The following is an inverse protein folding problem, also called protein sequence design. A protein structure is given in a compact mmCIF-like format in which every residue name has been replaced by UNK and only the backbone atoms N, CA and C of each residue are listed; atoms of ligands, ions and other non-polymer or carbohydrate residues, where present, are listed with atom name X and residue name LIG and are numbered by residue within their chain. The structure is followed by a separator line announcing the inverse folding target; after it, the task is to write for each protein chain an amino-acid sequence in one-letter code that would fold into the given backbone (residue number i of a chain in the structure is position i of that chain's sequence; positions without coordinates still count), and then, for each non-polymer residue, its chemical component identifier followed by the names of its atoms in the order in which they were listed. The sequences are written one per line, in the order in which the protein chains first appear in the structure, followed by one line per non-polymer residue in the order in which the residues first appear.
data_IF_974509075018
#
_entry.id   IF_974509075018
#
_cell.length_a   1.000
_cell.length_b   1.000
_cell.length_c   1.000
_cell.angle_alpha   90.00
_cell.angle_beta   90.00
_cell.angle_gamma   90.00
#
_symmetry.space_group_name_H-M   'P 1'
#
loop_
_entity.id
_entity.type
_entity.pdbx_description
1 polymer ?
#
# COMPACT_ATOMS: atom_id res chain seq x y z
N UNK A 1 4.41 -1.81 -10.23
CA UNK A 1 4.56 -2.67 -9.21
C UNK A 1 3.74 -2.22 -7.50
N UNK A 2 2.97 -2.85 -7.26
CA UNK A 2 2.80 -2.70 -5.73
C UNK A 2 2.91 -3.91 -4.57
N UNK A 3 3.49 -3.07 -3.78
CA UNK A 3 4.01 -3.44 -2.16
C UNK A 3 3.06 -3.22 -1.36
N UNK A 4 2.82 -4.55 -0.59
CA UNK A 4 2.02 -4.22 1.15
C UNK A 4 2.14 -3.76 1.87
N UNK A 5 3.28 -3.31 2.44
CA UNK A 5 3.99 -3.58 3.57
C UNK A 5 5.44 -3.77 3.77
N UNK A 6 5.99 -3.50 4.86
CA UNK A 6 7.70 -4.08 5.17
C UNK A 6 8.54 -4.55 4.12
N UNK A 7 8.40 -3.61 3.15
CA UNK A 7 9.78 -3.34 2.26
C UNK A 7 11.13 -3.63 3.17
N UNK A 8 11.22 -3.06 4.38
CA UNK A 8 12.31 -2.82 5.42
C UNK A 8 12.15 -3.67 6.46
N UNK A 9 13.14 -4.90 6.96
CA UNK A 9 12.73 -5.52 8.44
C UNK A 9 12.71 -4.35 10.01
N UNK A 10 13.94 -3.68 9.00
CA UNK A 10 14.00 -2.19 10.82
C UNK A 10 13.56 -1.13 9.83
N UNK A 11 12.73 -0.37 11.12
CA UNK A 11 12.70 0.55 10.95
C UNK A 11 13.91 1.81 9.99
N UNK A 12 14.87 2.18 10.43
CA UNK A 12 15.87 2.26 10.49
C UNK A 12 16.92 1.34 9.70
N UNK A 13 16.72 0.93 8.63
CA UNK A 13 17.65 -0.17 7.63
C UNK A 13 19.07 0.66 7.89
N UNK A 14 19.96 -0.49 7.61
CA UNK A 14 21.35 -0.33 7.80
C UNK A 14 22.03 0.88 6.34
N UNK A 15 23.25 1.22 6.35
CA UNK A 15 23.27 1.78 5.13
C UNK A 15 23.65 1.13 3.81
N UNK A 16 24.25 0.05 4.15
CA UNK A 16 23.93 -1.48 3.51
C UNK A 16 23.17 -2.05 3.01
N UNK A 17 21.97 -2.29 3.47
CA UNK A 17 20.76 -2.38 3.15
C UNK A 17 20.00 -1.14 2.09
N UNK A 18 20.13 0.15 2.19
CA UNK A 18 19.76 1.56 1.92
C UNK A 18 19.98 1.47 0.25
N UNK A 19 21.74 1.24 0.45
CA UNK A 19 22.50 1.30 -1.02
C UNK A 19 22.03 0.45 -1.38
N UNK A 20 21.65 -0.88 -0.91
CA UNK A 20 21.29 -2.15 -2.10
C UNK A 20 20.32 -1.81 -2.78
N UNK A 21 18.81 -1.58 -1.85
CA UNK A 21 17.63 -1.17 -2.26
C UNK A 21 17.44 -0.15 -3.55
N UNK A 22 18.22 0.92 -3.23
CA UNK A 22 18.12 1.89 -4.02
C UNK A 22 19.09 1.30 -5.53
N UNK A 23 20.06 0.59 -5.38
CA UNK A 23 20.94 -0.04 -6.01
C UNK A 23 19.93 -1.12 -7.73
N UNK A 24 18.75 -1.67 -6.67
CA UNK A 24 18.13 -2.55 -7.18
C UNK A 24 16.72 -1.40 -8.20
N UNK A 25 16.33 -1.25 -6.95
CA UNK A 25 15.01 0.20 -7.66
C UNK A 25 15.40 0.63 -8.80
N UNK A 26 17.21 1.39 -8.87
CA UNK A 26 17.22 2.26 -10.25
C UNK A 26 17.70 0.62 -11.24
N UNK A 27 18.34 -0.21 -10.90
CA UNK A 27 18.61 -0.88 -12.31
C UNK A 27 17.69 -1.87 -13.20
N UNK A 28 16.33 -1.73 -12.09
CA UNK A 28 15.23 -2.99 -12.78
C UNK A 28 13.87 -1.72 -12.72
N UNK A 29 13.91 -0.51 -12.08
CA UNK A 29 12.57 0.30 -12.47
C UNK A 29 12.86 1.80 -13.25
N UNK A 30 14.40 2.06 -13.50
CA UNK A 30 14.40 2.82 -14.34
C UNK A 30 14.75 2.48 -15.74
N UNK A 31 14.60 3.15 -16.68
CA UNK A 31 14.96 3.01 -18.20
C UNK A 31 13.97 3.86 -19.12
N UNK A 32 14.20 3.78 -20.48
CA UNK A 32 13.68 4.28 -22.07
C UNK A 32 12.08 3.63 -21.85
N UNK A 33 11.43 2.79 -21.58
CA UNK A 33 10.25 1.92 -21.92
C UNK A 33 9.63 3.30 -21.02
N UNK A 34 8.47 3.59 -22.18
CA UNK A 34 7.26 4.28 -21.24
C UNK A 34 6.67 3.62 -21.45
N UNK A 35 5.40 4.13 -20.32
CA UNK A 35 4.51 3.56 -19.73
C UNK A 35 2.91 3.28 -20.54
N UNK A 36 2.12 2.42 -20.35
CA UNK A 36 1.21 2.19 -21.22
C UNK A 36 -0.23 2.23 -20.50
N UNK A 37 -0.10 3.56 -19.58
CA UNK A 37 -1.24 3.53 -18.79
C UNK A 37 -1.07 4.88 -18.29
N UNK A 38 -2.46 5.68 -18.31
CA UNK A 38 -2.23 7.29 -17.31
C UNK A 38 -2.72 7.06 -16.38
N UNK A 39 -2.21 7.90 -15.57
CA UNK A 39 -2.17 8.29 -13.91
C UNK A 39 -3.54 9.16 -14.03
N UNK A 40 -4.65 8.87 -13.93
CA UNK A 40 -5.87 10.00 -13.60
C UNK A 40 -6.31 11.16 -12.46
N UNK A 41 -5.71 10.10 -11.12
CA UNK A 41 -5.27 11.02 -9.92
C UNK A 41 -4.20 10.64 -9.03
N UNK A 42 -3.80 11.41 -8.31
CA UNK A 42 -2.57 11.18 -6.90
C UNK A 42 -3.57 12.33 -6.29
N UNK A 43 -3.80 11.37 -5.14
CA UNK A 43 -4.10 12.37 -3.98
C UNK A 43 -2.80 12.91 -3.47
N UNK A 44 -3.06 14.15 -3.15
CA UNK A 44 -2.08 15.14 -2.25
C UNK A 44 -2.38 14.70 -1.05
N UNK A 45 -1.39 14.67 -0.45
CA UNK A 45 -0.94 14.01 0.74
C UNK A 45 -0.21 14.58 1.57
N UNK A 46 0.58 16.07 0.70
CA UNK A 46 1.40 16.92 1.65
C UNK A 46 0.82 18.28 0.83
N UNK A 47 0.48 19.39 1.13
CA UNK A 47 0.38 20.89 0.60
C UNK A 47 1.50 21.39 0.90
N UNK A 48 2.38 21.46 1.27
CA UNK A 48 3.50 22.08 2.06
C UNK A 48 4.95 22.03 1.15
N UNK A 49 4.54 21.76 0.06
CA UNK A 49 6.00 21.57 -0.69
C UNK A 49 5.64 21.42 -2.26
N UNK A 50 5.41 22.44 -3.25
CA UNK A 50 4.98 22.49 -4.64
C UNK A 50 6.07 22.27 -5.63
N UNK A 51 7.55 22.10 -5.60
CA UNK A 51 8.32 22.37 -5.86
C UNK A 51 8.94 20.94 -6.92
N UNK A 52 8.41 19.63 -6.34
CA UNK A 52 8.50 18.04 -6.71
C UNK A 52 7.41 17.74 -6.37
N UNK A 53 7.56 16.97 -8.12
CA UNK A 53 6.02 15.83 -7.82
C UNK A 53 6.21 14.66 -6.93
N UNK A 54 5.27 14.73 -6.17
CA UNK A 54 5.18 13.18 -5.19
C UNK A 54 5.26 12.20 -5.52
N UNK A 55 4.74 11.72 -7.03
CA UNK A 55 5.01 10.87 -7.58
C UNK A 55 6.02 10.57 -8.46
N UNK A 56 6.56 10.12 -8.71
CA UNK A 56 8.02 9.91 -9.61
C UNK A 56 7.60 9.66 -10.59
N UNK A 57 6.38 9.06 -11.50
CA UNK A 57 5.92 8.93 -13.01
C UNK A 57 5.70 9.90 -13.58
N UNK A 58 5.07 11.29 -12.72
CA UNK A 58 4.82 12.74 -13.59
C UNK A 58 6.32 13.39 -13.16
N UNK A 59 7.47 12.85 -12.77
CA UNK A 59 8.96 13.90 -12.65
C UNK A 59 9.71 13.81 -14.24
N UNK A 60 9.73 14.97 -14.63
CA UNK A 60 10.45 15.06 -16.17
C UNK A 60 11.70 14.70 -16.07
N UNK A 61 12.29 15.07 -14.58
CA UNK A 61 14.22 14.40 -14.57
C UNK A 61 14.40 12.68 -14.36
N UNK A 62 12.83 11.62 -14.10
CA UNK A 62 13.24 10.72 -14.23
C UNK A 62 12.61 10.03 -14.83
N UNK A 63 13.33 8.82 -15.65
CA UNK A 63 12.92 8.23 -16.46
C UNK A 63 12.35 6.57 -16.01
N UNK A 64 11.34 6.55 -15.28
CA UNK A 64 11.01 5.32 -14.47
C UNK A 64 10.32 4.75 -15.86
N UNK A 65 10.65 3.38 -15.68
CA UNK A 65 10.10 2.39 -16.82
C UNK A 65 9.00 1.73 -15.98
N UNK A 66 9.33 0.97 -14.59
CA UNK A 66 8.50 0.04 -13.67
C UNK A 66 8.14 1.07 -12.68
N UNK A 67 7.09 2.08 -12.43
CA UNK A 67 6.76 2.43 -11.55
C UNK A 67 6.41 1.47 -9.99
N UNK A 68 7.29 1.68 -8.76
CA UNK A 68 6.39 1.00 -8.10
C UNK A 68 5.64 1.98 -6.51
N UNK A 69 4.72 1.68 -6.23
CA UNK A 69 3.87 2.12 -5.06
C UNK A 69 3.48 0.92 -3.91
N UNK A 70 3.85 2.10 -2.78
CA UNK A 70 4.18 1.25 -1.34
C UNK A 70 3.29 1.42 -0.58
N UNK A 71 2.43 1.07 0.47
CA UNK A 71 1.71 1.17 1.53
C UNK A 71 3.43 1.34 2.45
N UNK A 72 3.50 1.36 3.72
CA UNK A 72 3.95 1.06 4.98
C UNK A 72 3.80 -0.12 5.55
N UNK A 73 4.67 -1.08 6.44
CA UNK A 73 4.10 -2.21 7.01
C UNK A 73 4.43 -1.96 8.52
N UNK A 74 4.54 -2.58 9.53
CA UNK A 74 4.48 -2.64 11.12
C UNK A 74 6.09 -2.35 11.41
N UNK A 75 7.06 -2.68 10.28
CA UNK A 75 8.21 -2.94 10.69
C UNK A 75 9.20 -1.43 10.25
N UNK A 76 8.39 -0.65 9.00
CA UNK A 76 8.68 0.51 8.41
C UNK A 76 7.81 1.48 8.32
N UNK A 77 7.22 1.14 9.34
CA UNK A 77 6.23 2.52 9.80
C UNK A 77 6.86 4.26 10.30
N UNK A 78 5.99 5.07 10.51
CA UNK A 78 5.75 6.17 10.30
C UNK A 78 6.61 6.48 12.17
N UNK A 79 7.58 6.97 12.70
CA UNK A 79 8.16 7.06 13.81
C UNK A 79 8.88 8.53 13.84
N UNK A 80 8.98 9.01 15.25
CA UNK A 80 9.33 10.44 15.65
C UNK A 80 8.61 11.88 15.19
N UNK A 81 8.74 12.51 16.00
CA UNK A 81 7.45 14.31 15.96
C UNK A 81 7.13 14.57 14.38
N UNK A 82 8.22 14.23 13.48
CA UNK A 82 8.17 14.51 11.58
C UNK A 82 7.09 13.34 11.61
N UNK A 83 6.62 12.05 11.90
CA UNK A 83 6.22 10.61 11.19
C UNK A 83 7.05 10.76 10.22
N UNK A 84 8.47 10.53 10.05
CA UNK A 84 8.69 9.69 8.94
C UNK A 84 9.21 8.06 9.24
N UNK A 85 8.89 7.79 8.10
CA UNK A 85 9.62 6.17 7.72
C UNK A 85 10.82 6.11 6.66
N UNK A 86 11.09 4.89 6.36
CA UNK A 86 12.25 4.56 5.46
C UNK A 86 11.39 4.95 3.83
N UNK A 87 10.24 4.69 4.01
CA UNK A 87 9.33 4.71 2.72
C UNK A 87 9.49 6.42 2.47
N UNK A 88 9.38 7.02 3.26
CA UNK A 88 9.99 8.82 2.88
C UNK A 88 10.98 9.10 2.61
N UNK A 89 12.56 8.93 2.38
CA UNK A 89 13.44 8.53 1.81
C UNK A 89 13.20 8.12 0.49
N UNK A 90 13.19 7.04 0.35
CA UNK A 90 12.80 6.50 -1.13
C UNK A 90 11.75 7.29 -1.88
N UNK A 91 10.70 7.68 -1.25
CA UNK A 91 9.82 8.69 -1.94
C UNK A 91 10.20 9.77 -2.44
N UNK A 92 11.17 10.86 -1.59
CA UNK A 92 11.78 11.90 -2.15
C UNK A 92 13.03 11.64 -2.85
N UNK A 93 13.41 10.33 -3.13
CA UNK A 93 14.59 10.57 -3.58
C UNK A 93 13.57 9.63 -5.55
N UNK A 94 12.68 9.72 -5.62
CA UNK A 94 11.93 9.49 -7.17
C UNK A 94 12.24 7.57 -6.73
N UNK A 95 11.82 6.96 -5.76
CA UNK A 95 12.40 5.50 -6.12
C UNK A 95 10.63 4.73 -5.90
N UNK A 96 10.30 5.20 -5.11
CA UNK A 96 8.70 4.66 -4.57
C UNK A 96 8.04 5.91 -4.62
N UNK A 97 6.46 5.34 -4.92
CA UNK A 97 5.32 6.11 -4.79
C UNK A 97 4.72 5.96 -3.54
N UNK A 98 5.30 6.34 -2.50
CA UNK A 98 4.10 6.26 -1.26
C UNK A 98 3.16 6.66 -1.35
N UNK A 99 2.45 5.52 -0.58
CA UNK A 99 0.41 6.33 -0.56
C UNK A 99 -0.33 5.08 0.05
N UNK A 100 -1.23 5.80 1.30
CA UNK A 100 -1.91 5.01 1.78
C UNK A 100 -1.01 5.27 3.28
N UNK A 101 -0.50 6.59 3.53
CA UNK A 101 0.12 7.53 4.90
C UNK A 101 -1.14 8.27 5.58
N UNK A 102 -0.81 7.56 7.02
CA UNK A 102 -2.36 8.24 7.81
C UNK A 102 -2.26 9.82 8.02
N UNK A 103 -2.73 10.77 8.23
CA UNK A 103 -2.38 11.93 8.54
C UNK A 103 -3.14 12.30 9.51
N UNK A 104 -4.51 11.48 9.35
CA UNK A 104 -5.01 12.67 10.85
C UNK A 104 -5.42 11.04 12.14
N UNK A 105 -5.47 11.19 13.18
CA UNK A 105 -5.66 10.28 14.53
C UNK A 105 -7.06 10.06 14.79
N UNK A 106 -7.65 11.35 14.52
CA UNK A 106 -8.99 11.03 15.07
C UNK A 106 -9.99 10.59 13.89
N UNK A 107 -9.73 10.50 12.76
CA UNK A 107 -10.30 10.47 11.53
C UNK A 107 -9.53 9.75 10.18
N UNK A 108 -9.58 8.69 9.70
CA UNK A 108 -8.92 8.46 8.57
C UNK A 108 -9.62 8.92 7.22
N UNK A 109 -9.29 9.16 6.24
CA UNK A 109 -10.02 9.44 4.56
C UNK A 109 -9.30 8.93 4.09
N UNK A 110 -9.38 7.77 3.33
CA UNK A 110 -8.89 7.13 2.32
C UNK A 110 -8.95 7.94 0.92
N UNK A 111 -7.80 8.03 0.07
CA UNK A 111 -8.33 8.58 -0.98
C UNK A 111 -7.51 7.51 -2.04
N UNK A 112 -8.57 7.18 -3.73
CA UNK A 112 -7.23 6.28 -4.25
C UNK A 112 -6.51 7.27 -5.35
N UNK A 113 -5.25 6.12 -5.70
CA UNK A 113 -4.37 6.47 -6.55
C UNK A 113 -5.17 5.69 -8.03
N UNK A 114 -5.74 6.55 -8.74
CA UNK A 114 -6.20 6.39 -10.06
C UNK A 114 -5.25 5.88 -11.63
N UNK A 115 -5.79 5.06 -11.99
CA UNK A 115 -5.20 4.61 -13.27
C UNK A 115 -6.01 4.61 -14.41
N UNK A 116 -5.77 4.77 -15.86
CA UNK A 116 -6.35 4.09 -16.58
C UNK A 116 -5.56 3.52 -17.99
N UNK A 117 -5.61 2.18 -18.64
CA UNK A 117 -5.00 1.88 -19.98
C UNK A 117 -6.08 1.18 -20.35
N UNK A 118 -5.93 2.44 -21.86
CA UNK A 118 -7.40 1.90 -22.60
C UNK A 118 -8.66 2.47 -22.04
N UNK A 119 -9.43 1.09 -22.57
CA UNK A 119 -11.05 1.39 -21.72
C UNK A 119 -10.59 1.04 -20.30
N UNK A 120 -9.99 0.47 -19.33
CA UNK A 120 -9.68 -0.31 -18.06
C UNK A 120 -9.16 0.72 -17.27
N UNK A 121 -10.12 1.12 -16.05
CA UNK A 121 -10.07 1.69 -15.08
C UNK A 121 -9.63 1.35 -13.69
N UNK A 122 -8.40 1.52 -13.17
CA UNK A 122 -8.34 1.15 -11.67
C UNK A 122 -8.35 1.95 -10.89
N UNK A 123 -8.35 1.70 -9.67
CA UNK A 123 -8.56 2.55 -8.09
C UNK A 123 -8.05 1.72 -7.35
N UNK A 124 -6.82 2.24 -6.93
CA UNK A 124 -5.41 1.87 -5.43
C UNK A 124 -6.06 2.18 -4.41
N UNK A 125 -6.59 2.08 -3.53
CA UNK A 125 -6.63 2.42 -2.17
C UNK A 125 -5.60 1.74 -1.45
N UNK A 126 -5.11 2.47 -0.55
CA UNK A 126 -3.88 2.20 0.31
C UNK A 126 -4.10 2.81 2.07
N UNK A 127 -3.80 2.06 2.54
CA UNK A 127 -3.95 2.06 4.05
C UNK A 127 -2.84 1.35 5.00
N UNK A 128 -1.42 1.95 5.48
CA UNK A 128 -0.82 1.74 6.02
C UNK A 128 -0.58 1.31 7.36
N UNK A 129 -0.03 0.47 7.81
CA UNK A 129 -0.06 -0.20 9.13
C UNK A 129 -0.35 0.96 10.15
N UNK A 130 -1.63 0.57 11.12
CA UNK A 130 -1.53 0.76 12.17
C UNK A 130 -2.15 -0.26 13.13
N UNK A 131 -1.33 0.31 14.38
CA UNK A 131 -2.40 -0.94 15.87
C UNK A 131 -3.53 -1.38 15.61
N UNK A 132 -3.76 -2.82 15.13
CA UNK A 132 -5.18 -3.13 14.76
C UNK A 132 -6.37 -3.01 15.60
N UNK A 133 -5.86 -3.28 17.32
CA UNK A 133 -6.95 -2.48 17.62
C UNK A 133 -7.44 -1.08 17.93
N UNK A 134 -6.36 0.04 17.49
CA UNK A 134 -7.17 1.55 17.13
C UNK A 134 -7.78 1.19 15.80
N UNK A 135 -7.10 0.31 14.58
CA UNK A 135 -7.88 0.80 13.77
C UNK A 135 -9.26 0.29 14.11
N UNK A 136 -10.14 -1.46 14.13
CA UNK A 136 -11.07 -2.00 14.53
C UNK A 136 -11.63 -1.00 15.62
N UNK A 137 -11.39 -0.17 16.07
CA UNK A 137 -12.58 0.57 16.98
C UNK A 137 -12.55 1.75 16.20
N UNK A 138 -11.70 2.21 15.19
CA UNK A 138 -12.12 3.43 14.33
C UNK A 138 -13.14 3.09 13.22
N UNK A 139 -12.78 1.81 12.63
CA UNK A 139 -13.92 1.02 12.02
C UNK A 139 -15.62 1.13 12.48
N UNK A 140 -15.20 0.46 14.03
CA UNK A 140 -16.93 0.29 14.56
C UNK A 140 -17.56 1.86 15.16
N UNK A 141 -16.57 2.88 15.02
CA UNK A 141 -16.74 3.65 15.49
C UNK A 141 -17.29 4.69 13.90
N UNK A 142 -16.86 4.57 12.39
CA UNK A 142 -17.29 4.98 11.29
C UNK A 142 -16.47 6.05 11.57
N UNK A 143 -15.04 6.37 11.85
CA UNK A 143 -13.89 6.96 11.56
C UNK A 143 -13.02 6.80 10.36
N UNK A 144 -13.38 5.94 9.58
CA UNK A 144 -12.52 5.22 8.78
C UNK A 144 -13.83 5.83 7.20
N UNK A 145 -12.93 6.40 6.36
CA UNK A 145 -13.89 6.48 5.16
C UNK A 145 -12.93 6.21 3.67
N UNK A 146 -13.57 5.78 3.13
CA UNK A 146 -12.51 5.64 1.65
C UNK A 146 -13.61 6.62 0.21
N UNK A 147 -12.73 7.87 0.10
CA UNK A 147 -13.50 8.13 -1.16
C UNK A 147 -13.68 7.46 -2.27
N UNK A 148 -15.38 8.08 -2.91
CA UNK A 148 -15.52 6.77 -3.59
C UNK A 148 -15.02 7.21 -4.80
N UNK A 149 -14.70 6.76 -6.34
CA UNK A 149 -13.88 7.36 -7.22
C UNK A 149 -14.99 8.24 -7.88
N UNK A 150 -14.25 9.04 -8.03
CA UNK A 150 -15.17 10.31 -9.13
C UNK A 150 -16.18 9.98 -10.05
N UNK A 151 -17.14 10.49 -9.96
CA UNK A 151 -18.20 9.43 -10.25
C UNK A 151 -18.22 10.09 -12.28
N UNK A 152 -17.49 10.12 -12.78
CA UNK A 152 -17.25 10.02 -14.07
C UNK A 152 -17.52 8.80 -14.86
N UNK A 153 -18.07 7.93 -14.69
CA UNK A 153 -18.58 7.49 -16.56
C UNK A 153 -18.30 6.48 -16.85
N UNK A 154 -16.79 5.60 -15.44
CA UNK A 154 -16.39 4.58 -16.15
C UNK A 154 -16.08 3.64 -14.74
N UNK A 155 -16.93 1.99 -15.09
CA UNK A 155 -16.50 1.13 -13.62
C UNK A 155 -15.19 0.53 -13.56
N UNK A 156 -14.34 1.10 -12.65
CA UNK A 156 -12.90 1.03 -12.26
C UNK A 156 -12.96 -0.32 -11.14
N UNK A 157 -11.91 -0.95 -11.34
CA UNK A 157 -11.48 -1.65 -10.54
C UNK A 157 -10.66 -1.38 -9.09
N UNK A 158 -11.73 -1.45 -8.33
CA UNK A 158 -11.15 -1.25 -6.98
C UNK A 158 -10.13 -1.88 -5.83
N UNK A 159 -9.00 -1.55 -5.55
CA UNK A 159 -7.80 -2.54 -5.50
C UNK A 159 -7.68 -1.74 -3.86
N UNK A 160 -7.93 -2.59 -2.85
CA UNK A 160 -7.72 -2.28 -1.20
C UNK A 160 -6.11 -2.72 -0.84
N UNK A 161 -5.34 -2.38 -0.68
CA UNK A 161 -3.78 -2.44 0.23
C UNK A 161 -3.91 -2.61 1.79
N UNK A 162 -3.79 -3.01 2.86
CA UNK A 162 -3.60 -3.14 3.58
C UNK A 162 -2.60 -3.86 4.49
N UNK A 163 -2.11 -3.64 5.54
CA UNK A 163 -1.22 -4.54 6.27
C UNK A 163 -1.45 -4.29 8.04
N UNK A 164 -2.13 -5.13 8.04
CA UNK A 164 -2.90 -5.66 9.42
C UNK A 164 -2.92 -7.01 9.59
N UNK A 165 -3.07 -7.49 10.84
CA UNK A 165 -3.45 -8.64 10.94
C UNK A 165 -4.69 -9.24 10.78
N UNK A 166 -4.77 -10.53 9.90
CA UNK A 166 -5.86 -10.91 9.54
C UNK A 166 -6.62 -12.31 10.21
N UNK A 167 -5.58 -13.01 11.32
CA UNK A 167 -6.59 -13.75 12.13
C UNK A 167 -6.54 -13.54 13.59
N UNK A 168 -7.33 -13.79 13.95
CA UNK A 168 -7.96 -13.53 15.56
C UNK A 168 -6.67 -14.16 16.40
N UNK A 169 -6.11 -13.72 17.02
CA UNK A 169 -5.22 -13.84 18.12
C UNK A 169 -5.88 -13.74 19.83
N UNK A 170 -6.72 -12.53 19.96
CA UNK A 170 -7.34 -12.06 20.44
C UNK A 170 -8.57 -10.80 19.79
N UNK A 171 -9.56 -10.52 20.53
CA UNK A 171 -10.41 -9.67 19.99
C UNK A 171 -10.50 -8.56 19.30
N UNK A 172 -9.41 -7.64 19.93
CA UNK A 172 -9.27 -6.63 19.36
C UNK A 172 -7.60 -6.88 18.38
N UNK A 173 -7.07 -7.79 18.35
CA UNK A 173 -5.65 -8.17 17.07
C UNK A 173 -5.55 -7.80 16.34
N UNK A 174 -6.54 -7.83 15.30
CA UNK A 174 -7.24 -8.51 14.03
C UNK A 174 -8.04 -7.90 13.29
N UNK A 175 -8.37 -7.13 11.88
CA UNK A 175 -9.35 -6.49 11.22
C UNK A 175 -10.05 -8.07 10.31
N UNK A 176 -11.46 -7.77 10.86
CA UNK A 176 -12.52 -8.76 10.46
C UNK A 176 -12.59 -8.51 8.76
N UNK A 177 -12.41 -9.50 8.14
CA UNK A 177 -12.90 -9.00 7.00
C UNK A 177 -13.68 -8.85 6.21
N UNK A 178 -14.77 -8.79 7.13
CA UNK A 178 -16.42 -8.03 6.12
C UNK A 178 -16.40 -6.71 7.06
N UNK A 179 -15.33 -6.54 7.47
CA UNK A 179 -15.27 -4.68 8.16
C UNK A 179 -15.25 -3.52 6.78
N UNK A 180 -14.65 -4.51 5.60
CA UNK A 180 -14.45 -3.32 4.51
C UNK A 180 -15.09 -2.89 3.40
N UNK A 181 -15.12 -1.58 2.97
CA UNK A 181 -15.97 -1.35 2.44
C UNK A 181 -16.53 -2.17 0.98
N UNK A 182 -18.22 -1.76 0.68
CA UNK A 182 -18.63 -2.80 -0.24
C UNK A 182 -18.25 -2.68 -1.87
N UNK A 183 -17.99 -1.36 -1.94
CA UNK A 183 -17.60 -1.27 -3.24
C UNK A 183 -16.39 -1.92 -4.10
N UNK A 184 -15.42 -2.56 -3.12
CA UNK A 184 -14.34 -3.11 -3.42
C UNK A 184 -14.26 -4.58 -4.21
N UNK A 185 -13.33 -4.45 -4.82
CA UNK A 185 -13.52 -5.92 -6.03
C UNK A 185 -12.23 -6.72 -5.41
N UNK A 186 -11.19 -6.14 -5.03
CA UNK A 186 -10.19 -6.96 -4.90
C UNK A 186 -9.59 -6.40 -3.35
N UNK A 187 -9.11 -7.19 -2.18
CA UNK A 187 -8.45 -6.78 -1.01
C UNK A 187 -6.92 -7.37 -1.02
N UNK A 188 -6.00 -6.72 -0.94
CA UNK A 188 -4.36 -7.14 -1.08
C UNK A 188 -4.27 -6.94 0.01
N UNK A 189 -4.10 -7.83 1.30
CA UNK A 189 -3.58 -8.33 2.72
C UNK A 189 -1.97 -8.53 2.73
N UNK A 190 -1.49 -7.50 2.92
CA UNK A 190 -0.05 -7.47 3.54
C UNK A 190 1.04 -7.59 4.36
N UNK A 191 0.36 -8.32 5.59
CA UNK A 191 1.17 -8.39 6.92
C UNK A 191 1.17 -9.83 6.94
N UNK A 192 0.50 -11.22 6.43
CA UNK A 192 0.69 -12.21 6.61
C UNK A 192 1.68 -12.55 5.99
N UNK A 193 2.23 -13.65 6.48
CA UNK A 193 3.44 -13.75 5.87
C UNK A 193 3.17 -15.94 5.06
N UNK A 194 2.15 -16.15 5.21
CA UNK A 194 1.73 -17.55 5.20
C UNK A 194 1.39 -17.30 3.06
N UNK A 195 1.78 -17.97 2.74
CA UNK A 195 1.33 -17.56 1.11
C UNK A 195 -0.08 -18.23 0.95
N UNK A 196 -1.05 -17.70 0.88
CA UNK A 196 -2.42 -17.56 0.11
C UNK A 196 -2.48 -16.73 -1.52
N UNK A 197 -2.00 -16.63 -2.52
CA UNK A 197 -1.85 -16.02 -3.09
C UNK A 197 -3.26 -15.64 -3.98
N UNK A 198 -3.91 -17.12 -4.42
CA UNK A 198 -5.15 -17.39 -4.86
C UNK A 198 -5.97 -16.65 -4.44
N UNK A 199 -6.66 -15.75 -5.19
CA UNK A 199 -7.78 -15.02 -4.78
C UNK A 199 -9.23 -15.58 -3.97
N UNK A 200 -9.40 -15.79 -2.27
CA UNK A 200 -10.80 -16.12 -2.31
C UNK A 200 -11.89 -15.03 -2.46
N UNK A 201 -13.19 -15.49 -2.00
CA UNK A 201 -14.36 -14.58 -2.09
C UNK A 201 -14.56 -14.67 -0.76
N UNK A 202 -14.55 -13.58 -0.17
CA UNK A 202 -15.08 -12.92 1.19
C UNK A 202 -16.27 -13.43 1.73
N UNK A 203 -16.43 -13.93 2.63
CA UNK A 203 -18.24 -14.20 2.92
C UNK A 203 -18.81 -13.16 3.34
N UNK A 204 -20.13 -13.14 2.37
CA UNK A 204 -21.21 -11.88 2.44
C UNK A 204 -20.99 -10.85 2.14
N UNK A 205 -19.45 -11.06 0.95
CA UNK A 205 -19.27 -9.50 -0.08
C UNK A 205 -18.96 -9.60 -1.07
N UNK A 206 -19.20 -8.70 -2.17
CA UNK A 206 -18.68 -8.66 -3.63
C UNK A 206 -17.16 -8.62 -3.93
N UNK A 207 -16.22 -8.57 -3.07
CA UNK A 207 -15.03 -8.75 -3.11
C UNK A 207 -13.98 -10.00 -3.02
N UNK A 208 -12.78 -10.01 -3.44
CA UNK A 208 -12.39 -11.01 -3.07
C UNK A 208 -10.57 -10.82 -2.40
N UNK A 209 -10.06 -11.60 -1.82
CA UNK A 209 -8.82 -11.43 -1.07
C UNK A 209 -7.77 -11.88 -0.96
N UNK A 210 -6.76 -11.75 -1.34
CA UNK A 210 -5.10 -12.38 -1.72
C UNK A 210 -4.21 -12.11 -0.58
N UNK A 211 -3.49 -12.85 -0.26
CA UNK A 211 -2.60 -12.61 0.35
C UNK A 211 -1.30 -13.17 -0.32
N UNK A 212 -0.63 -12.82 -0.71
CA UNK A 212 1.01 -12.87 -1.13
C UNK A 212 1.98 -13.71 -0.38
N UNK A 213 1.66 -13.58 1.03
CA UNK A 213 2.85 -13.82 1.63
C UNK A 213 3.72 -12.62 2.05
N UNK A 214 4.92 -13.45 2.42
CA UNK A 214 6.25 -12.80 2.42
C UNK A 214 7.22 -13.40 1.53
N UNK A 215 8.53 -12.33 1.28
CA UNK A 215 9.15 -12.93 0.40
C UNK A 215 10.34 -13.62 0.82
N UNK A 216 10.60 -13.88 2.40
CA UNK A 216 11.63 -14.50 2.99
C UNK A 216 11.16 -15.44 4.40
N UNK A 217 11.17 -16.16 4.54
CA UNK A 217 11.36 -16.88 6.23
C UNK A 217 11.93 -16.04 7.04
N UNK A 218 11.15 -15.26 7.65
CA UNK A 218 11.24 -14.48 8.92
C UNK A 218 10.64 -14.59 10.39
N UNK A 219 10.27 -16.27 10.63
CA UNK A 219 9.83 -16.94 11.44
C UNK A 219 9.38 -18.56 11.22
N UNK A 220 9.81 -19.50 12.08
CA UNK A 220 9.65 -20.57 12.22
C UNK A 220 8.54 -21.14 12.65
N UNK A 221 7.40 -20.63 11.37
CA UNK A 221 6.19 -21.34 11.36
C UNK A 221 5.77 -21.94 10.53
N UNK A 222 4.45 -22.49 10.80
CA UNK A 222 3.54 -23.56 9.73
C UNK A 222 3.02 -22.82 8.83
N UNK A 223 3.51 -21.11 8.59
CA UNK A 223 2.21 -20.55 7.24
C UNK A 223 3.67 -20.09 6.86
N UNK A 224 4.79 -19.85 7.16
CA UNK A 224 6.00 -19.62 6.33
C UNK A 224 6.64 -20.87 6.11
N UNK A 225 6.30 -21.97 5.99
CA UNK A 225 6.71 -23.04 5.64
C UNK A 225 6.24 -23.27 3.97
N UNK A 226 5.14 -22.69 3.73
CA UNK A 226 4.56 -22.77 2.48
C UNK A 226 5.24 -21.86 1.65
N UNK A 227 5.21 -22.42 0.32
CA UNK A 227 5.92 -22.16 -1.01
C UNK A 227 5.51 -20.48 -0.92
N UNK A 228 6.77 -20.13 -1.35
CA UNK A 228 6.20 -18.21 -1.73
C UNK A 228 6.42 -18.03 -3.47
#
# INVERSE_FOLDING_TARGET
MLLGGDLFHENKPSRKIICQAIYLIRKYCFGKKTQKFQVLNLPDFNESDKTLPKFNIKDPNLNISIPLFSIHGNHDDPIGMEGLCSLDIFSNAGLVNYFGKIQSSEKISIKPVMFRKGDSNLSIYGLGSLKDSRLQKMFKANLVQAEPPPISNTESFNIFVLHQNRYKHNEESYIPEDILFEFLDLVFWGHEHECLIDPIQVKNKGYFLTQPGSSVITSLSKGESVTK
#
